data_IF_862126032004
#
_entry.id   IF_862126032004
#
_cell.length_a   1.000
_cell.length_b   1.000
_cell.length_c   1.000
_cell.angle_alpha   90.00
_cell.angle_beta   90.00
_cell.angle_gamma   90.00
#
_symmetry.space_group_name_H-M   'P 1'
#
loop_
_entity.id
_entity.type
_entity.pdbx_description
1 polymer ?
#
# COMPACT_ATOMS: atom_id res chain seq x y z
N UNK A 1 43.43 -8.15 -6.17
CA UNK A 1 43.28 -6.65 -6.47
C UNK A 1 41.71 -6.88 -5.63
N UNK A 2 42.07 -5.68 -4.59
CA UNK A 2 40.95 -4.82 -4.20
C UNK A 2 39.75 -3.90 -5.12
N UNK A 3 38.85 -3.98 -5.11
CA UNK A 3 37.53 -3.15 -6.27
C UNK A 3 37.09 -2.24 -5.04
N UNK A 4 37.98 -1.67 -3.95
CA UNK A 4 36.66 -0.32 -3.29
C UNK A 4 35.83 0.33 -4.39
N UNK A 5 35.00 0.69 -4.66
CA UNK A 5 34.26 1.53 -4.64
C UNK A 5 34.49 3.23 -4.43
N UNK A 6 35.30 3.99 -4.68
CA UNK A 6 35.33 5.02 -3.57
C UNK A 6 33.89 6.20 -4.51
N UNK A 7 32.80 6.13 -3.19
CA UNK A 7 31.85 6.94 -3.74
C UNK A 7 32.51 8.85 -3.02
N UNK A 8 32.67 8.96 -3.85
CA UNK A 8 33.12 10.25 -3.62
C UNK A 8 31.71 11.28 -3.08
N UNK A 9 31.69 12.56 -2.05
CA UNK A 9 31.21 12.73 -1.45
C UNK A 9 30.07 13.26 -1.56
N UNK A 10 28.59 12.49 -2.03
CA UNK A 10 27.44 12.86 -2.67
C UNK A 10 26.47 14.14 -1.98
N UNK A 11 27.45 14.36 -0.76
CA UNK A 11 26.48 15.23 0.22
C UNK A 11 27.56 16.39 0.96
N UNK A 12 27.56 17.17 1.16
CA UNK A 12 27.76 18.63 1.58
C UNK A 12 26.79 18.94 2.59
N UNK A 13 27.14 18.77 3.81
CA UNK A 13 26.26 19.16 4.81
C UNK A 13 26.43 20.59 4.56
N UNK A 14 24.83 21.20 4.81
CA UNK A 14 25.12 22.85 4.64
C UNK A 14 25.30 23.65 6.49
N UNK A 15 26.40 24.33 6.81
CA UNK A 15 26.99 25.12 7.84
C UNK A 15 25.69 25.75 8.58
N UNK A 16 24.50 24.78 9.70
CA UNK A 16 24.27 25.06 10.78
C UNK A 16 22.89 23.92 12.01
N UNK A 17 24.10 23.28 11.45
CA UNK A 17 23.84 21.63 12.04
C UNK A 17 24.33 21.42 13.41
N UNK A 18 23.43 20.85 14.13
CA UNK A 18 23.74 21.20 15.86
C UNK A 18 25.23 19.87 15.88
N UNK A 19 25.98 20.00 16.55
CA UNK A 19 26.81 18.87 17.35
C UNK A 19 26.26 17.63 17.76
N UNK A 20 26.57 16.14 17.41
CA UNK A 20 26.40 15.21 17.38
C UNK A 20 27.32 14.86 18.97
N UNK A 21 26.09 15.04 19.86
CA UNK A 21 26.73 13.92 21.00
C UNK A 21 26.96 12.47 20.91
N UNK A 22 28.28 12.03 21.13
CA UNK A 22 28.08 10.37 21.38
C UNK A 22 28.64 9.98 22.59
N UNK A 23 27.06 9.02 22.47
CA UNK A 23 27.33 8.53 24.10
C UNK A 23 27.36 6.63 23.15
N UNK A 24 28.66 6.32 23.78
CA UNK A 24 28.37 4.98 23.79
C UNK A 24 27.46 3.83 23.00
N UNK A 25 28.56 3.48 21.85
CA UNK A 25 27.41 1.99 21.05
C UNK A 25 27.06 2.05 20.70
N UNK A 26 25.60 2.86 20.14
CA UNK A 26 24.56 2.56 19.53
C UNK A 26 24.28 4.24 19.23
N UNK A 27 23.94 4.22 17.42
CA UNK A 27 23.51 5.31 16.97
C UNK A 27 22.08 5.37 17.37
N UNK A 28 21.05 6.26 18.19
CA UNK A 28 20.06 6.44 18.18
C UNK A 28 19.43 7.43 17.55
N UNK A 29 19.06 6.82 16.22
CA UNK A 29 17.76 7.99 15.50
C UNK A 29 17.07 8.65 16.46
N UNK A 30 17.05 9.57 17.10
CA UNK A 30 15.78 10.78 17.43
C UNK A 30 14.72 11.08 15.46
N UNK A 31 13.62 10.26 16.10
CA UNK A 31 12.32 10.38 15.14
C UNK A 31 12.02 11.71 15.42
N UNK A 32 12.68 13.01 14.65
CA UNK A 32 12.00 14.37 14.56
C UNK A 32 11.27 13.93 13.31
N UNK A 33 9.95 13.49 13.50
CA UNK A 33 8.80 13.71 12.18
C UNK A 33 8.60 14.94 12.17
N UNK A 34 8.94 15.33 10.68
CA UNK A 34 8.33 16.47 10.61
C UNK A 34 7.02 16.32 9.49
N UNK A 35 5.82 16.18 10.23
CA UNK A 35 5.09 15.62 10.01
C UNK A 35 4.32 16.75 9.68
N UNK A 36 3.87 16.70 8.17
CA UNK A 36 2.86 17.53 7.57
C UNK A 36 1.83 16.28 7.75
N UNK A 37 0.92 16.94 9.31
CA UNK A 37 -0.54 15.85 9.87
C UNK A 37 -1.05 16.56 8.63
N UNK A 38 -1.76 15.92 7.83
CA UNK A 38 -2.95 15.63 7.10
C UNK A 38 -3.56 14.66 8.22
N UNK A 39 -4.15 14.97 9.52
CA UNK A 39 -4.77 13.86 10.20
C UNK A 39 -6.29 13.96 8.84
N UNK A 40 -5.88 12.03 8.60
CA UNK A 40 -7.50 11.87 8.82
C UNK A 40 -8.01 11.86 10.09
N UNK A 41 -9.49 12.67 9.39
CA UNK A 41 -10.38 12.89 10.53
C UNK A 41 -10.82 11.59 10.79
N UNK A 42 -10.92 11.26 12.19
CA UNK A 42 -10.72 10.17 12.96
C UNK A 42 -12.60 9.56 12.53
N UNK A 43 -13.26 10.58 11.66
CA UNK A 43 -14.60 9.63 11.45
C UNK A 43 -14.21 8.73 10.06
N UNK A 44 -15.38 7.43 11.13
CA UNK A 44 -14.69 6.34 9.90
C UNK A 44 -15.34 6.20 8.49
N UNK A 45 -14.91 6.79 7.84
CA UNK A 45 -14.83 7.12 6.10
C UNK A 45 -14.30 5.66 5.93
N UNK A 46 -15.45 4.81 5.63
CA UNK A 46 -15.32 3.28 4.43
C UNK A 46 -15.10 4.29 3.10
N UNK A 47 -14.05 3.67 2.10
CA UNK A 47 -13.84 4.46 0.85
C UNK A 47 -14.31 3.41 -0.55
N UNK A 48 -14.44 3.37 -1.21
CA UNK A 48 -14.48 2.22 -2.46
C UNK A 48 -13.37 2.89 -3.41
N UNK A 49 -13.00 1.77 -3.72
CA UNK A 49 -12.01 2.05 -4.86
C UNK A 49 -12.31 2.15 -6.06
N UNK A 50 -12.48 3.18 -7.22
CA UNK A 50 -12.97 2.86 -8.12
C UNK A 50 -13.24 1.33 -8.85
N UNK A 51 -14.54 1.68 -9.45
CA UNK A 51 -15.40 0.33 -10.37
C UNK A 51 -14.29 -0.50 -11.43
N UNK A 52 -14.03 1.25 -12.10
CA UNK A 52 -12.25 0.98 -13.38
C UNK A 52 -11.31 0.68 -12.88
N UNK A 53 -11.08 0.15 -11.44
CA UNK A 53 -9.77 -0.18 -11.33
C UNK A 53 -9.70 -1.81 -10.56
N UNK A 54 -10.82 -1.89 -10.10
CA UNK A 54 -11.29 -3.55 -10.15
C UNK A 54 -11.53 -4.11 -10.84
N UNK A 55 -12.51 -3.90 -11.99
CA UNK A 55 -12.77 -4.53 -13.27
C UNK A 55 -11.53 -4.68 -14.00
N UNK A 56 -11.02 -3.65 -14.27
CA UNK A 56 -9.79 -3.99 -15.12
C UNK A 56 -8.39 -5.16 -14.39
N UNK A 57 -8.63 -5.25 -13.21
CA UNK A 57 -7.65 -6.26 -12.31
C UNK A 57 -8.48 -7.52 -12.34
N UNK A 58 -9.74 -7.61 -12.36
CA UNK A 58 -10.64 -8.71 -11.77
C UNK A 58 -10.56 -9.99 -12.63
N UNK A 59 -11.18 -10.73 -12.65
CA UNK A 59 -12.03 -11.02 -11.46
C UNK A 59 -11.36 -11.73 -9.95
N UNK A 60 -11.59 -11.04 -9.02
CA UNK A 60 -11.49 -11.68 -7.51
C UNK A 60 -12.24 -12.46 -6.81
N UNK A 61 -12.16 -13.30 -6.27
CA UNK A 61 -12.92 -14.40 -5.51
C UNK A 61 -13.17 -13.65 -4.29
N UNK A 62 -12.33 -12.90 -3.23
CA UNK A 62 -12.42 -12.94 -2.32
C UNK A 62 -11.82 -11.05 -1.54
N UNK A 63 -12.78 -10.30 -1.10
CA UNK A 63 -12.54 -9.17 -0.92
C UNK A 63 -12.50 -8.80 1.18
N UNK A 64 -11.42 -8.99 1.21
CA UNK A 64 -11.73 -9.76 3.00
C UNK A 64 -11.81 -8.16 3.84
N UNK A 65 -12.07 -7.06 3.19
CA UNK A 65 -12.16 -5.73 3.94
C UNK A 65 -13.00 -4.78 3.25
N UNK A 66 -13.76 -5.15 2.86
CA UNK A 66 -14.96 -4.56 1.75
C UNK A 66 -15.51 -3.89 3.05
N UNK A 67 -16.05 -2.57 2.72
CA UNK A 67 -17.63 -1.77 3.36
C UNK A 67 -18.75 -2.77 3.40
N UNK A 68 -19.51 -2.65 4.31
CA UNK A 68 -21.01 -3.48 4.36
C UNK A 68 -21.50 -2.92 3.07
N UNK A 69 -21.69 -1.85 3.21
CA UNK A 69 -22.79 -0.58 1.53
C UNK A 69 -21.42 -0.81 1.28
N UNK A 70 -22.21 -1.31 -0.34
CA UNK A 70 -21.52 -0.69 -1.34
C UNK A 70 -22.51 -0.97 -2.80
N UNK A 71 -22.11 -0.05 -3.77
CA UNK A 71 -22.88 -0.06 -5.03
C UNK A 71 -22.51 -0.97 -6.19
N UNK A 72 -21.08 -1.49 -6.12
CA UNK A 72 -20.70 -2.29 -6.45
C UNK A 72 -19.82 -3.65 -5.95
N UNK A 73 -19.57 -4.65 -6.41
CA UNK A 73 -18.89 -6.02 -5.92
C UNK A 73 -17.36 -5.58 -6.39
N UNK A 74 -16.42 -5.86 -5.49
CA UNK A 74 -15.00 -5.79 -5.74
C UNK A 74 -14.56 -7.56 -5.52
N UNK A 75 -15.32 -8.42 -5.60
CA UNK A 75 -15.39 -9.99 -5.29
C UNK A 75 -16.25 -10.53 -5.69
N UNK A 76 -15.92 -11.48 -5.73
CA UNK A 76 -17.40 -13.18 -5.34
C UNK A 76 -18.01 -13.20 -3.87
N UNK A 77 -16.87 -12.69 -3.31
CA UNK A 77 -17.17 -12.94 -1.50
C UNK A 77 -16.76 -11.82 -0.65
N UNK A 78 -17.07 -11.36 -0.08
CA UNK A 78 -16.80 -10.23 0.90
C UNK A 78 -16.89 -10.56 2.69
N UNK A 79 -15.92 -10.34 3.06
CA UNK A 79 -15.97 -9.88 4.69
C UNK A 79 -15.76 -8.79 4.58
N UNK A 80 -16.70 -8.26 5.74
CA UNK A 80 -16.79 -7.05 6.19
C UNK A 80 -16.30 -6.77 7.55
N UNK A 81 -16.22 -5.67 8.67
CA UNK A 81 -16.21 -5.13 9.93
C UNK A 81 -16.75 -6.33 10.63
N UNK A 82 -17.87 -6.55 9.93
CA UNK A 82 -18.70 -7.64 10.94
C UNK A 82 -18.14 -8.87 11.12
N UNK A 83 -17.49 -9.28 10.35
CA UNK A 83 -16.90 -10.67 10.05
C UNK A 83 -15.48 -10.72 10.19
N UNK A 84 -14.76 -10.11 10.87
CA UNK A 84 -13.38 -9.64 10.97
C UNK A 84 -12.49 -10.51 9.74
N UNK A 85 -12.40 -9.72 8.84
CA UNK A 85 -11.46 -10.72 7.96
C UNK A 85 -10.18 -11.07 7.97
N UNK A 86 -9.24 -10.43 9.08
CA UNK A 86 -8.19 -10.88 9.36
C UNK A 86 -8.26 -12.34 9.96
N UNK A 87 -9.30 -12.37 10.82
CA UNK A 87 -9.45 -13.75 11.12
C UNK A 87 -10.54 -14.98 10.51
N UNK A 88 -10.80 -14.35 9.47
CA UNK A 88 -11.57 -15.25 8.27
C UNK A 88 -10.43 -16.36 7.40
N UNK A 89 -11.44 -17.09 6.73
CA UNK A 89 -10.40 -18.50 5.84
C UNK A 89 -9.82 -17.25 4.99
N UNK A 90 -8.99 -17.30 4.42
CA UNK A 90 -8.80 -16.56 2.86
C UNK A 90 -8.81 -17.49 1.96
N UNK A 91 -9.73 -17.15 -0.11
CA UNK A 91 -9.23 -18.20 -0.24
C UNK A 91 -9.43 -17.98 -1.90
N UNK A 92 -8.65 -18.73 -2.80
CA UNK A 92 -8.75 -17.99 -4.42
C UNK A 92 -7.64 -16.28 -4.43
N UNK A 93 -8.02 -16.15 -5.23
CA UNK A 93 -7.46 -14.10 -5.46
C UNK A 93 -7.92 -13.40 -4.61
N UNK A 94 -7.52 -12.54 -4.48
CA UNK A 94 -7.67 -11.94 -3.47
C UNK A 94 -7.77 -10.31 -3.88
N UNK A 95 -8.66 -9.04 -3.85
CA UNK A 95 -8.32 -8.06 -4.08
C UNK A 95 -8.40 -7.17 -2.48
N UNK A 96 -7.48 -6.72 -2.02
CA UNK A 96 -7.38 -5.85 -0.86
C UNK A 96 -6.93 -4.23 -0.90
N UNK A 97 -8.25 -3.72 -0.35
CA UNK A 97 -7.68 -1.71 0.05
C UNK A 97 -7.78 -1.95 1.06
N UNK A 98 -6.62 -2.32 2.07
CA UNK A 98 -6.65 -2.19 3.87
C UNK A 98 -7.43 -0.71 4.02
N UNK A 99 -7.56 -0.77 5.39
CA UNK A 99 -7.82 0.31 6.40
C UNK A 99 -6.26 1.33 6.41
N UNK A 100 -6.68 2.19 5.71
CA UNK A 100 -5.57 2.92 6.31
C UNK A 100 -4.69 3.51 8.01
N UNK A 101 -3.54 3.46 8.03
CA UNK A 101 -3.39 3.44 9.38
C UNK A 101 -2.72 2.55 10.30
N UNK A 102 -2.90 1.84 11.58
CA UNK A 102 -1.69 1.31 11.98
C UNK A 102 -2.60 -0.58 11.63
N UNK A 103 -3.57 -0.43 11.10
CA UNK A 103 -3.96 -1.35 11.03
C UNK A 103 -3.57 -2.05 9.24
N UNK A 104 -3.05 -0.96 8.69
CA UNK A 104 -2.57 -1.53 7.11
C UNK A 104 -1.75 -2.59 7.30
N UNK A 105 -0.43 -2.78 8.23
CA UNK A 105 0.75 -3.94 8.52
C UNK A 105 0.24 -5.06 8.55
N UNK A 106 -1.04 -5.36 9.75
CA UNK A 106 -1.37 -6.71 9.59
C UNK A 106 -2.15 -7.14 8.65
N UNK A 107 -3.08 -6.39 7.71
CA UNK A 107 -3.68 -7.22 6.26
C UNK A 107 -2.45 -7.11 5.57
N UNK A 108 -1.46 -6.40 5.36
CA UNK A 108 -0.52 -6.41 4.33
C UNK A 108 0.44 -7.53 4.48
N UNK A 109 0.19 -8.10 6.21
CA UNK A 109 1.16 -9.43 6.06
C UNK A 109 0.44 -10.29 5.95
N UNK A 110 -0.49 -10.65 6.23
CA UNK A 110 -1.56 -11.66 5.84
C UNK A 110 -1.74 -11.59 4.44
N UNK A 111 -2.19 -10.92 3.32
CA UNK A 111 -2.00 -10.45 2.12
C UNK A 111 -0.62 -10.90 1.57
N UNK A 112 0.64 -10.83 2.01
CA UNK A 112 2.14 -11.64 1.95
C UNK A 112 1.75 -12.98 2.16
N UNK A 113 1.57 -13.38 3.35
CA UNK A 113 1.04 -14.92 3.54
C UNK A 113 0.15 -15.75 2.57
N UNK A 114 -1.23 -14.82 2.10
CA UNK A 114 -1.75 -15.76 1.31
C UNK A 114 -1.21 -15.94 -0.05
N UNK A 115 -0.61 -14.69 -0.66
CA UNK A 115 0.38 -15.10 -1.86
C UNK A 115 -0.50 -15.17 -2.92
N UNK A 116 -1.74 -14.40 -3.22
CA UNK A 116 -2.52 -14.55 -4.79
C UNK A 116 -3.60 -13.43 -4.34
N UNK A 117 -3.10 -12.74 -4.91
CA UNK A 117 -4.17 -11.02 -5.10
C UNK A 117 -3.51 -9.84 -5.73
N UNK A 118 -4.63 -8.55 -5.49
CA UNK A 118 -3.73 -7.63 -5.70
C UNK A 118 -3.91 -6.62 -4.62
N UNK A 119 -3.10 -5.82 -3.68
CA UNK A 119 -3.46 -4.65 -2.94
C UNK A 119 -3.46 -3.32 -3.50
N UNK A 120 -3.84 -2.43 -2.87
CA UNK A 120 -3.97 -1.03 -3.29
C UNK A 120 -3.67 -0.45 -1.67
N UNK A 121 -2.34 0.14 -1.75
CA UNK A 121 -1.97 0.84 -0.34
C UNK A 121 -1.06 2.35 -1.15
N UNK A 122 -0.94 2.98 0.22
CA UNK A 122 0.00 3.99 -0.04
C UNK A 122 1.71 3.73 -0.74
N UNK A 123 2.13 4.61 -1.20
CA UNK A 123 3.46 4.09 -1.67
C UNK A 123 3.99 4.84 -0.41
N UNK A 124 4.75 4.66 0.70
CA UNK A 124 5.15 5.08 1.68
C UNK A 124 6.15 3.99 1.92
N UNK A 125 6.89 4.04 0.86
CA UNK A 125 7.75 2.88 0.55
C UNK A 125 8.86 2.35 1.59
N UNK A 126 9.39 3.65 2.42
CA UNK A 126 10.21 3.57 3.39
C UNK A 126 9.44 3.20 5.18
N UNK A 127 8.32 2.68 5.15
CA UNK A 127 7.49 2.24 5.92
C UNK A 127 8.28 0.61 6.71
N UNK A 128 7.70 0.32 7.79
CA UNK A 128 7.62 -1.48 8.16
C UNK A 128 6.89 -2.05 6.95
N UNK A 129 5.54 -2.14 6.67
CA UNK A 129 4.68 -2.49 6.16
C UNK A 129 5.34 -2.93 4.90
N UNK A 130 6.19 -1.76 4.09
CA UNK A 130 6.80 -2.03 2.72
C UNK A 130 7.83 -3.10 2.70
N UNK A 131 9.08 -2.81 3.74
CA UNK A 131 9.76 -3.86 4.00
C UNK A 131 9.58 -5.09 4.19
N UNK A 132 8.56 -5.00 5.54
CA UNK A 132 8.30 -6.72 5.91
C UNK A 132 7.15 -7.48 4.84
N UNK A 133 6.55 -7.03 4.60
CA UNK A 133 5.09 -7.50 2.88
C UNK A 133 5.56 -7.29 1.65
N UNK A 134 5.85 -6.04 1.57
CA UNK A 134 6.14 -5.72 0.10
C UNK A 134 7.39 -6.24 -0.58
N UNK A 135 8.48 -6.03 -0.32
CA UNK A 135 9.53 -5.71 -1.03
C UNK A 135 10.21 -7.25 -1.00
N UNK A 136 9.93 -8.28 -0.12
CA UNK A 136 10.24 -9.63 -0.30
C UNK A 136 9.37 -10.30 -0.57
N UNK A 137 8.06 -9.81 -0.72
CA UNK A 137 7.15 -10.94 -0.91
C UNK A 137 6.46 -10.41 -2.20
N UNK A 138 6.22 -9.63 -2.99
CA UNK A 138 5.60 -9.05 -4.21
C UNK A 138 6.37 -9.65 -5.36
N UNK A 139 5.34 -9.48 -5.96
CA UNK A 139 6.00 -10.28 -7.56
C UNK A 139 6.45 -8.98 -8.70
N UNK A 140 5.31 -8.05 -8.25
CA UNK A 140 5.41 -6.82 -9.03
C UNK A 140 4.67 -5.42 -8.57
N UNK A 141 4.69 -4.21 -8.98
CA UNK A 141 4.18 -3.01 -8.30
C UNK A 141 3.92 -2.25 -9.48
N UNK A 142 3.17 -1.75 -9.39
CA UNK A 142 2.14 -0.38 -10.68
C UNK A 142 2.05 0.95 -9.40
N UNK A 143 2.90 2.08 -9.76
CA UNK A 143 3.01 3.10 -8.97
C UNK A 143 1.99 3.92 -9.86
N UNK A 144 1.08 4.33 -9.66
CA UNK A 144 -0.20 4.78 -10.17
C UNK A 144 0.31 6.03 -10.42
N UNK A 145 -0.12 6.87 -12.09
CA UNK A 145 0.16 8.08 -12.44
C UNK A 145 -0.86 8.90 -12.15
N UNK A 146 -0.61 10.23 -11.06
CA UNK A 146 -1.67 10.87 -10.29
C UNK A 146 -2.03 10.45 -9.11
N UNK A 147 -3.67 10.93 -8.67
CA UNK A 147 -4.11 10.67 -7.50
C UNK A 147 -5.30 10.00 -7.83
N UNK A 148 -5.70 8.70 -6.64
CA UNK A 148 -7.17 8.14 -6.68
C UNK A 148 -8.10 9.28 -6.55
N UNK A 149 -9.01 9.07 -6.80
CA UNK A 149 -10.45 9.72 -6.40
C UNK A 149 -11.19 8.31 -6.19
N UNK A 150 -11.22 8.37 -4.49
CA UNK A 150 -12.11 7.39 -4.10
C UNK A 150 -13.70 7.52 -4.04
N UNK A 151 -14.38 6.65 -3.69
CA UNK A 151 -15.71 6.67 -4.13
C UNK A 151 -16.54 6.66 -2.15
N UNK A 152 -17.49 7.36 -1.94
CA UNK A 152 -17.96 6.93 -0.63
C UNK A 152 -19.23 6.08 -0.91
N UNK A 153 -19.63 5.47 0.23
CA UNK A 153 -20.18 4.00 0.30
C UNK A 153 -21.42 3.93 -0.56
N UNK A 154 -21.70 5.07 -0.60
CA UNK A 154 -23.75 5.69 -0.84
C UNK A 154 -22.99 5.64 -2.77
N UNK A 155 -21.61 5.78 -3.16
CA UNK A 155 -21.25 5.65 -4.67
C UNK A 155 -21.15 7.25 -5.00
N UNK A 156 -20.99 8.26 -4.22
CA UNK A 156 -20.51 9.13 -5.23
C UNK A 156 -19.04 9.51 -4.38
N UNK A 157 -18.75 9.86 -5.77
CA UNK A 157 -17.09 10.37 -5.63
C UNK A 157 -16.68 11.60 -4.59
N UNK A 158 -15.78 10.96 -3.87
CA UNK A 158 -15.12 11.68 -3.08
C UNK A 158 -14.66 13.12 -3.78
N UNK A 159 -15.07 14.17 -2.90
CA UNK A 159 -14.16 15.90 -3.74
C UNK A 159 -13.08 16.11 -3.44
N UNK A 160 -12.30 15.43 -2.54
CA UNK A 160 -10.85 15.38 -2.95
C UNK A 160 -10.11 14.12 -3.64
N UNK A 161 -8.80 13.78 -4.06
CA UNK A 161 -8.47 12.88 -4.37
C UNK A 161 -7.29 12.21 -2.84
N UNK A 162 -6.97 10.82 -3.26
CA UNK A 162 -5.64 10.42 -2.00
C UNK A 162 -4.59 11.30 -1.62
N UNK A 163 -4.69 11.57 -0.33
CA UNK A 163 -3.78 12.39 0.29
C UNK A 163 -1.86 11.91 -0.20
N UNK A 164 -2.33 10.67 -0.64
CA UNK A 164 -0.32 10.30 -0.76
C UNK A 164 -0.59 9.32 -2.26
N UNK A 165 0.31 9.25 -2.88
CA UNK A 165 0.79 8.60 -3.99
C UNK A 165 0.03 6.80 -3.11
N UNK A 166 -0.21 6.44 -5.17
CA UNK A 166 -1.15 4.87 -4.84
C UNK A 166 -0.28 3.99 -5.25
N UNK A 167 -0.04 2.59 -5.11
CA UNK A 167 0.81 1.76 -5.66
C UNK A 167 -0.54 0.89 -5.38
N UNK A 168 -0.25 -0.17 -6.01
CA UNK A 168 -0.58 -1.64 -6.63
C UNK A 168 0.07 -2.71 -6.49
N UNK A 169 -0.10 -3.83 -5.68
CA UNK A 169 1.18 -4.28 -5.33
C UNK A 169 0.11 -6.22 -5.34
N UNK A 170 1.33 -6.34 -6.71
CA UNK A 170 0.78 -7.74 -7.42
C UNK A 170 1.38 -9.26 -6.69
N UNK A 171 0.70 -9.91 -5.46
CA UNK A 171 1.23 -11.06 -5.30
C UNK A 171 0.83 -11.98 -6.19
N UNK A 172 1.60 -13.23 -6.18
CA UNK A 172 1.73 -14.42 -7.59
C UNK A 172 2.35 -13.68 -8.75
N UNK A 173 2.90 -15.14 -9.70
CA UNK A 173 3.03 -14.39 -10.59
C UNK A 173 2.06 -14.22 -11.64
N UNK A 174 0.83 -14.62 -11.89
CA UNK A 174 -0.35 -14.52 -12.61
C UNK A 174 -0.56 -13.25 -12.42
N UNK A 175 -0.80 -12.54 -11.13
CA UNK A 175 -1.25 -11.57 -10.54
C UNK A 175 -0.04 -10.16 -10.96
N UNK A 176 1.00 -10.60 -11.24
CA UNK A 176 1.64 -9.76 -11.61
C UNK A 176 1.77 -9.34 -13.18
N UNK A 177 1.94 -10.83 -14.37
CA UNK A 177 1.12 -10.37 -15.44
C UNK A 177 -0.05 -9.50 -15.55
N UNK A 178 -1.46 -9.94 -14.78
CA UNK A 178 -2.14 -9.13 -15.11
C UNK A 178 -2.15 -7.40 -14.10
N UNK A 179 -1.62 -7.56 -13.99
CA UNK A 179 -0.97 -5.68 -13.23
C UNK A 179 0.18 -5.26 -14.74
N UNK A 180 0.65 -5.97 -15.27
CA UNK A 180 1.17 -5.67 -16.12
C UNK A 180 0.71 -5.22 -17.57
N UNK A 181 -0.41 -5.78 -17.74
CA UNK A 181 -0.92 -5.85 -19.09
C UNK A 181 -2.54 -4.87 -18.78
N UNK A 182 -2.81 -4.15 -17.32
CA UNK A 182 -4.20 -3.76 -16.90
C UNK A 182 -4.58 -3.01 -18.00
N UNK A 183 -3.29 -1.96 -18.27
CA UNK A 183 -3.91 -0.88 -19.07
C UNK A 183 -3.73 0.56 -18.11
N UNK A 184 -3.90 0.40 -16.74
CA UNK A 184 -3.64 2.05 -15.94
C UNK A 184 -2.58 2.51 -15.67
N UNK A 185 -2.81 3.53 -16.12
CA UNK A 185 -1.36 4.21 -15.86
C UNK A 185 -0.71 4.40 -14.84
N UNK A 186 0.82 4.04 -15.00
CA UNK A 186 1.69 4.24 -14.27
C UNK A 186 2.96 3.81 -14.05
N UNK A 187 3.88 3.38 -13.61
CA UNK A 187 5.00 2.61 -13.70
C UNK A 187 5.29 0.92 -13.26
N UNK A 188 4.99 0.47 -14.17
CA UNK A 188 4.91 -1.27 -13.18
C UNK A 188 6.67 -1.23 -12.96
N UNK A 189 7.06 -2.25 -12.06
CA UNK A 189 8.06 -2.91 -12.07
C UNK A 189 8.14 -4.33 -11.38
N UNK A 190 8.97 -5.30 -11.92
CA UNK A 190 8.84 -6.81 -11.08
C UNK A 190 9.74 -6.27 -10.62
N UNK A 191 9.42 -7.17 -9.41
CA UNK A 191 10.06 -7.62 -8.25
C UNK A 191 11.09 -8.94 -8.49
#
# INVERSE_FOLDING_TARGET
MDGTLDLGPIFQPRSGDNPLVEVGSSVVLERRSIASHERVSSGKEEWLTPKEITDVLGPFDLDPCSPIERPWSTAKTHYTIKDDGLKQLWHGRVWLNPPYGNETEKWMARMAAHNDGISLIFARTETATWFDSVWPCAAALLFIKGRIAFFHVDGRRAGTSAGAPSCLIAYGKSNAERLKTCGIPGRFVAL
#
